data_IF_187253787803
#
_entry.id   IF_187253787803
#
_cell.length_a   1.000
_cell.length_b   1.000
_cell.length_c   1.000
_cell.angle_alpha   90.00
_cell.angle_beta   90.00
_cell.angle_gamma   90.00
#
_symmetry.space_group_name_H-M   'P 1'
#
loop_
_entity.id
_entity.type
_entity.pdbx_description
1 polymer ?
#
# COMPACT_ATOMS: atom_id res chain seq x y z
N UNK A 1 3.33 -0.81 9.37
CA UNK A 1 2.33 -0.78 8.43
C UNK A 1 1.91 -2.57 8.21
N UNK A 2 2.90 -3.45 8.28
CA UNK A 2 3.36 -4.83 7.26
C UNK A 2 3.29 -5.34 8.59
N UNK A 3 1.89 -5.39 9.95
CA UNK A 3 1.70 -6.49 10.63
C UNK A 3 0.81 -7.61 10.51
N UNK A 4 0.04 -8.42 11.04
CA UNK A 4 -0.49 -9.78 11.01
C UNK A 4 -1.41 -8.98 12.34
N UNK A 5 -3.03 -9.28 11.84
CA UNK A 5 -4.04 -8.88 12.73
C UNK A 5 -4.84 -7.09 12.03
N UNK A 6 -3.98 -6.60 11.11
CA UNK A 6 -4.87 -5.41 10.55
C UNK A 6 -6.13 -5.94 10.43
N UNK A 7 -6.77 -4.51 10.39
CA UNK A 7 -7.97 -4.32 9.55
C UNK A 7 -8.11 -4.65 7.80
N UNK A 8 -8.63 -4.92 6.86
CA UNK A 8 -8.77 -5.70 5.51
C UNK A 8 -8.52 -4.51 5.08
N UNK A 9 -8.34 -4.13 3.47
CA UNK A 9 -8.22 -3.46 2.71
C UNK A 9 -9.51 -2.91 2.16
N UNK A 10 -9.50 -2.27 1.24
CA UNK A 10 -10.46 -1.15 1.02
C UNK A 10 -11.19 -2.09 -0.10
N UNK A 11 -11.26 -3.55 -0.04
CA UNK A 11 -11.71 -4.71 -1.03
C UNK A 11 -11.64 -5.77 -0.24
N UNK A 12 -12.01 -5.28 1.22
CA UNK A 12 -12.00 -6.52 1.96
C UNK A 12 -10.75 -7.57 2.30
N UNK A 13 -9.71 -7.57 1.54
CA UNK A 13 -8.94 -8.29 1.49
C UNK A 13 -7.55 -7.97 2.57
N UNK A 14 -7.29 -8.73 3.87
CA UNK A 14 -5.98 -8.87 4.86
C UNK A 14 -5.08 -8.99 4.34
N UNK A 15 -3.93 -8.54 4.97
CA UNK A 15 -2.44 -9.17 4.79
C UNK A 15 -2.06 -10.92 5.01
N UNK A 16 -2.93 -11.46 5.55
CA UNK A 16 -3.39 -12.88 6.21
C UNK A 16 -4.11 -13.61 5.33
N UNK A 17 -5.02 -13.20 3.63
CA UNK A 17 -5.64 -13.76 2.83
C UNK A 17 -4.31 -13.77 1.84
N UNK A 18 -3.54 -12.73 1.70
CA UNK A 18 -2.54 -13.04 0.89
C UNK A 18 -1.24 -14.04 1.00
N UNK A 19 -1.27 -13.87 2.45
CA UNK A 19 -0.18 -14.98 2.83
C UNK A 19 -0.75 -16.61 2.90
N UNK A 20 -1.97 -16.82 3.27
CA UNK A 20 -2.39 -18.06 3.19
C UNK A 20 -2.90 -18.74 1.70
N UNK A 21 -3.27 -17.79 1.05
CA UNK A 21 -3.24 -18.05 -0.66
C UNK A 21 -2.38 -17.82 -1.25
N UNK A 22 -1.25 -17.74 -0.85
CA UNK A 22 -0.71 -17.28 -1.26
C UNK A 22 0.35 -18.11 -2.75
N UNK A 23 0.25 -19.52 -2.43
CA UNK A 23 0.40 -20.29 -3.57
C UNK A 23 -0.43 -20.39 -5.15
N UNK A 24 -2.06 -19.39 -4.67
CA UNK A 24 -3.07 -19.37 -5.66
C UNK A 24 -2.67 -18.05 -6.50
N UNK A 25 -2.49 -16.98 -5.62
CA UNK A 25 -2.58 -15.61 -6.02
C UNK A 25 -1.14 -15.42 -6.77
N UNK A 26 0.13 -15.87 -6.50
CA UNK A 26 1.13 -15.51 -6.34
C UNK A 26 1.67 -14.74 -7.99
N UNK A 27 0.61 -16.49 -9.47
CA UNK A 27 0.83 -15.80 -10.26
C UNK A 27 0.31 -14.69 -11.40
N UNK A 28 -0.83 -14.15 -10.75
CA UNK A 28 -1.62 -13.38 -10.87
C UNK A 28 -0.90 -12.25 -10.36
N UNK A 29 -0.47 -12.03 -9.25
CA UNK A 29 -0.09 -10.96 -8.32
C UNK A 29 1.60 -10.05 -9.14
N UNK A 30 2.44 -11.51 -9.71
CA UNK A 30 3.69 -11.09 -10.69
C UNK A 30 3.46 -10.76 -11.61
N UNK A 31 1.84 -11.13 -12.50
CA UNK A 31 1.93 -10.61 -13.64
C UNK A 31 2.09 -9.33 -13.59
N UNK A 32 0.62 -9.01 -12.82
CA UNK A 32 -0.17 -7.50 -12.77
C UNK A 32 1.25 -6.52 -12.71
N UNK A 33 2.08 -7.24 -11.42
CA UNK A 33 3.77 -6.36 -11.37
C UNK A 33 4.03 -6.54 -13.32
N UNK A 34 4.39 -7.12 -13.18
CA UNK A 34 5.13 -7.45 -14.92
C UNK A 34 4.37 -6.30 -15.39
N UNK A 35 3.03 -6.31 -15.92
CA UNK A 35 2.33 -5.48 -16.70
C UNK A 35 2.74 -4.14 -16.24
N UNK A 36 1.84 -3.90 -14.86
CA UNK A 36 2.37 -2.75 -14.67
C UNK A 36 4.54 -1.77 -15.12
N UNK A 37 5.16 -3.06 -15.01
CA UNK A 37 6.47 -2.53 -15.00
C UNK A 37 6.75 -2.37 -16.51
N UNK A 38 5.99 -2.96 -17.28
CA UNK A 38 6.01 -3.15 -18.91
C UNK A 38 5.20 -1.97 -19.83
N UNK A 39 3.98 -1.45 -18.78
CA UNK A 39 2.96 -0.54 -19.31
C UNK A 39 2.82 0.87 -18.96
N UNK A 40 3.33 0.63 -17.81
CA UNK A 40 3.72 1.91 -16.83
C UNK A 40 2.06 2.11 -16.00
N UNK A 41 1.54 0.87 -16.26
CA UNK A 41 0.05 1.21 -16.17
C UNK A 41 -0.40 0.55 -14.67
N UNK A 42 -1.08 0.82 -13.83
CA UNK A 42 -1.64 0.11 -12.19
C UNK A 42 -3.52 -0.24 -12.99
N UNK A 43 -4.42 -1.14 -11.90
CA UNK A 43 -4.96 -1.36 -12.01
C UNK A 43 -6.06 -0.47 -11.07
N UNK A 44 -7.13 -0.06 -12.10
CA UNK A 44 -7.67 1.35 -11.52
C UNK A 44 -7.99 1.04 -9.61
N UNK A 45 -8.79 -0.35 -9.59
CA UNK A 45 -8.47 -0.68 -8.38
C UNK A 45 -7.52 -0.37 -7.54
N UNK A 46 -6.24 -0.57 -7.49
CA UNK A 46 -5.03 -0.51 -6.66
C UNK A 46 -4.90 0.85 -6.51
N UNK A 47 -4.96 1.95 -7.31
CA UNK A 47 -5.17 3.07 -7.11
C UNK A 47 -6.43 3.84 -6.06
N UNK A 48 -7.31 3.55 -5.55
CA UNK A 48 -8.19 3.71 -4.94
C UNK A 48 -7.84 3.37 -3.81
N UNK A 49 -8.11 4.63 -2.62
CA UNK A 49 -7.42 4.41 -1.41
C UNK A 49 -9.16 4.98 -0.78
N UNK A 50 -9.32 4.24 0.37
CA UNK A 50 -10.26 4.83 1.47
C UNK A 50 -9.95 5.76 2.54
N UNK A 51 -10.33 6.70 2.19
CA UNK A 51 -9.17 7.82 3.38
C UNK A 51 -10.32 7.72 4.97
N UNK A 52 -10.14 7.57 5.63
CA UNK A 52 -10.10 7.43 7.11
C UNK A 52 -9.80 8.77 8.19
N UNK A 53 -10.60 9.47 8.53
CA UNK A 53 -9.95 10.61 9.91
C UNK A 53 -10.28 10.05 11.08
N UNK A 54 -9.26 9.75 11.61
CA UNK A 54 -9.09 9.65 13.09
C UNK A 54 -8.90 10.81 14.11
N UNK A 55 -9.76 11.14 15.02
CA UNK A 55 -9.60 11.99 15.87
C UNK A 55 -8.32 12.37 16.71
N UNK A 56 -7.47 12.84 16.69
CA UNK A 56 -6.33 12.98 17.94
C UNK A 56 -7.04 13.65 19.15
N UNK A 57 -8.07 14.42 19.55
CA UNK A 57 -8.51 14.95 20.69
C UNK A 57 -10.09 14.49 20.86
N UNK A 58 -10.70 14.59 21.97
CA UNK A 58 -12.31 14.06 22.05
C UNK A 58 -12.99 15.00 21.42
N UNK A 59 -12.68 16.00 20.74
CA UNK A 59 -13.58 17.53 20.34
C UNK A 59 -12.82 18.15 19.04
N UNK A 60 -12.54 17.17 18.13
CA UNK A 60 -11.57 17.76 17.29
C UNK A 60 -12.40 18.95 16.16
N UNK A 61 -11.64 20.42 15.93
CA UNK A 61 -12.18 20.98 15.39
C UNK A 61 -11.56 21.26 14.11
N UNK A 62 -10.40 21.25 13.73
CA UNK A 62 -9.77 21.33 12.64
C UNK A 62 -9.16 20.28 11.64
N UNK A 63 -8.99 20.22 10.68
CA UNK A 63 -8.52 19.12 9.95
C UNK A 63 -7.15 18.82 10.32
N UNK A 64 -6.46 19.88 11.13
CA UNK A 64 -4.77 19.35 11.36
C UNK A 64 -5.12 18.45 13.05
N UNK A 65 -6.55 18.37 13.59
CA UNK A 65 -7.21 17.67 14.95
C UNK A 65 -7.36 16.17 14.50
N UNK A 66 -7.32 15.69 12.93
CA UNK A 66 -7.14 14.14 12.89
C UNK A 66 -5.93 13.65 12.27
N UNK A 67 -5.56 12.47 12.11
CA UNK A 67 -5.22 11.63 11.45
C UNK A 67 -5.21 11.37 10.79
N UNK A 68 -5.48 11.44 8.84
CA UNK A 68 -5.96 10.69 7.72
C UNK A 68 -5.18 8.83 7.95
N UNK A 69 -5.56 7.79 7.86
CA UNK A 69 -5.26 6.87 7.26
C UNK A 69 -5.83 6.38 5.96
N UNK A 70 -4.94 6.03 5.49
CA UNK A 70 -4.99 5.46 4.00
C UNK A 70 -5.25 4.03 4.05
N UNK A 71 -6.70 3.20 3.92
CA UNK A 71 -6.91 2.00 3.33
C UNK A 71 -6.49 1.54 2.52
N UNK A 72 -4.87 1.65 1.70
CA UNK A 72 -4.50 1.40 0.47
C UNK A 72 -5.01 -0.21 0.34
N UNK A 73 -5.11 -0.58 -1.33
CA UNK A 73 -5.37 -1.99 -1.50
C UNK A 73 -3.94 -2.79 -1.14
N UNK A 74 -3.97 -3.79 -0.55
CA UNK A 74 -2.52 -4.43 -0.54
C UNK A 74 -2.03 -5.14 -1.14
N UNK A 75 -2.39 -5.41 -2.08
CA UNK A 75 -1.65 -5.73 -3.48
C UNK A 75 -0.71 -4.10 -3.88
N UNK A 76 -1.38 -3.51 -4.19
CA UNK A 76 -0.61 -2.27 -3.94
C UNK A 76 0.79 -1.79 -2.58
N UNK A 77 -0.01 -2.07 -1.85
CA UNK A 77 1.30 -1.82 -0.94
C UNK A 77 2.67 -3.15 -1.42
N UNK A 78 1.91 -4.28 -1.36
CA UNK A 78 3.30 -5.14 -1.83
C UNK A 78 4.34 -4.83 -3.22
N UNK A 79 3.12 -3.81 -3.98
CA UNK A 79 4.12 -3.31 -5.15
C UNK A 79 5.26 -1.88 -4.95
N UNK A 80 4.57 -1.41 -3.92
CA UNK A 80 5.64 -0.12 -3.49
C UNK A 80 6.60 -0.65 -2.60
N UNK A 81 6.30 -1.57 -2.29
CA UNK A 81 7.31 -2.23 -0.80
C UNK A 81 8.46 -3.16 -1.63
N UNK A 82 8.28 -3.68 -3.23
CA UNK A 82 9.18 -3.71 -3.95
C UNK A 82 9.48 -2.65 -4.29
N UNK A 83 9.06 -1.94 -4.80
CA UNK A 83 9.80 -0.38 -5.25
C UNK A 83 10.69 -0.29 -4.37
N UNK A 84 10.31 0.08 -3.40
CA UNK A 84 11.47 0.77 -2.15
C UNK A 84 12.74 -0.48 -2.20
N UNK A 85 12.54 -1.25 -2.30
CA UNK A 85 13.66 -2.20 -1.90
C UNK A 85 14.59 -2.34 -2.93
N UNK A 86 14.02 -2.30 -4.09
CA UNK A 86 14.46 -1.57 -5.58
C UNK A 86 15.74 -0.61 -5.28
N UNK A 87 14.95 0.44 -4.60
CA UNK A 87 15.69 1.91 -4.92
C UNK A 87 16.74 1.79 -3.51
N UNK A 88 15.83 1.47 -2.80
CA UNK A 88 16.53 1.57 -1.49
C UNK A 88 18.63 1.69 -1.61
N UNK A 89 19.22 0.77 -2.12
CA UNK A 89 20.91 0.80 -3.03
C UNK A 89 20.77 2.07 -2.68
N UNK A 90 20.48 2.66 -4.13
CA UNK A 90 20.52 3.83 -4.54
C UNK A 90 19.84 5.45 -4.31
N UNK A 91 19.22 5.06 -3.02
CA UNK A 91 18.88 5.94 -1.91
C UNK A 91 19.56 7.34 -1.85
N UNK A 92 20.78 6.78 -1.55
CA UNK A 92 22.42 8.01 -0.77
C UNK A 92 22.44 9.05 -2.03
N UNK A 93 22.40 8.13 -3.33
CA UNK A 93 22.89 8.79 -4.64
C UNK A 93 22.01 9.81 -5.14
N UNK A 94 20.52 9.10 -5.35
CA UNK A 94 19.19 10.37 -5.39
C UNK A 94 18.86 11.35 -4.59
N UNK A 95 19.06 11.43 -3.22
CA UNK A 95 18.39 11.96 -2.72
C UNK A 95 19.79 13.26 -2.04
N UNK A 96 19.59 14.65 -2.27
CA UNK A 96 20.77 15.26 -1.68
C UNK A 96 20.29 15.81 -0.44
N UNK A 97 21.32 15.76 0.14
CA UNK A 97 21.26 16.10 1.98
C UNK A 97 21.62 17.70 1.85
N UNK A 98 20.36 18.21 1.52
CA UNK A 98 19.48 19.55 1.68
C UNK A 98 18.62 19.75 2.71
#
# INVERSE_FOLDING_TARGET
>A
MYGRGKTPDSNGYSLEFYINFWEDIRKSLCGAFKDFHQQMHLPNTWGQTNLVFIPKKEQPKEIKDFRPIDLCNVAYKILSKVLVNRLKPYIKEIISWE
#
